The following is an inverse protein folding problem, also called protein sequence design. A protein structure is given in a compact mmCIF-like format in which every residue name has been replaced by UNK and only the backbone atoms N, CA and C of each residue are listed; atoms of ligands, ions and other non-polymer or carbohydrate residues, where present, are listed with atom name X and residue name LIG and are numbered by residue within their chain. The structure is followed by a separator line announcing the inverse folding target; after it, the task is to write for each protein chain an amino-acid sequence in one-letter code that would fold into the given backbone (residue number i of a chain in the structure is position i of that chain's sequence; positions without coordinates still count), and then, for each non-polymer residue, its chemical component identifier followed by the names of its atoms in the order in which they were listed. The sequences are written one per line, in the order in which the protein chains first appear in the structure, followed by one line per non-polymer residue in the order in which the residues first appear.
data_IF_766704250699
#
_entry.id   IF_766704250699
#
_cell.length_a   1.000
_cell.length_b   1.000
_cell.length_c   1.000
_cell.angle_alpha   90.00
_cell.angle_beta   90.00
_cell.angle_gamma   90.00
#
_symmetry.space_group_name_H-M   'P 1'
#
loop_
_entity.id
_entity.type
_entity.pdbx_description
1 polymer ?
#
# COMPACT_ATOMS: atom_id res chain seq x y z
N UNK A 1 -27.97 -15.57 -4.02
CA UNK A 1 -26.37 -16.49 -4.16
C UNK A 1 -25.09 -15.39 -4.27
N UNK A 2 -24.99 -15.09 -5.31
CA UNK A 2 -23.89 -13.63 -5.45
C UNK A 2 -23.50 -12.64 -5.08
N UNK A 3 -24.94 -11.96 -4.77
CA UNK A 3 -25.00 -10.71 -3.97
C UNK A 3 -24.69 -11.56 -1.83
N UNK A 4 -24.87 -12.34 -1.74
CA UNK A 4 -24.72 -12.66 -0.35
C UNK A 4 -23.35 -12.64 0.16
N UNK A 5 -23.02 -13.88 -0.91
CA UNK A 5 -21.06 -13.68 -0.89
C UNK A 5 -20.27 -12.66 -1.01
N UNK A 6 -20.72 -11.34 -2.04
CA UNK A 6 -20.46 -9.83 -1.74
C UNK A 6 -20.46 -9.32 -0.53
N UNK A 7 -21.67 -9.19 0.05
CA UNK A 7 -21.87 -9.21 1.91
C UNK A 7 -21.22 -9.54 2.38
N UNK A 8 -21.10 -10.98 2.66
CA UNK A 8 -19.97 -11.42 3.34
C UNK A 8 -18.84 -10.89 3.27
N UNK A 9 -18.19 -11.00 1.96
CA UNK A 9 -16.58 -10.71 2.46
C UNK A 9 -16.52 -9.18 2.50
N UNK A 10 -17.17 -8.14 1.96
CA UNK A 10 -17.56 -7.20 2.44
C UNK A 10 -17.20 -6.87 4.01
N UNK A 11 -18.48 -7.28 4.51
CA UNK A 11 -18.43 -7.57 6.16
C UNK A 11 -17.21 -7.78 6.70
N UNK A 12 -16.28 -8.98 6.58
CA UNK A 12 -15.16 -9.22 6.43
C UNK A 12 -14.28 -8.41 6.71
N UNK A 13 -13.97 -7.45 5.33
CA UNK A 13 -12.94 -6.67 5.07
C UNK A 13 -13.44 -5.65 6.23
N UNK A 14 -14.75 -4.73 6.80
CA UNK A 14 -15.23 -3.99 7.27
C UNK A 14 -14.73 -4.30 8.94
N UNK A 15 -14.96 -5.27 8.90
CA UNK A 15 -14.63 -5.96 10.51
C UNK A 15 -12.95 -6.00 10.71
N UNK A 16 -12.28 -6.14 9.60
CA UNK A 16 -10.94 -5.98 9.49
C UNK A 16 -10.24 -4.51 9.68
N UNK A 17 -11.01 -3.69 9.03
CA UNK A 17 -10.72 -1.58 8.98
C UNK A 17 -10.80 -1.75 10.50
N UNK A 18 -11.98 -2.00 11.11
CA UNK A 18 -12.34 -1.57 12.45
C UNK A 18 -11.24 -2.08 13.30
N UNK A 19 -10.45 -3.04 13.26
CA UNK A 19 -9.93 -3.96 14.49
C UNK A 19 -8.62 -3.26 14.30
N UNK A 20 -7.98 -2.37 15.79
CA UNK A 20 -6.45 -1.64 15.69
C UNK A 20 -5.29 -2.06 14.97
N UNK A 21 -5.45 -3.30 14.02
CA UNK A 21 -4.30 -3.84 13.51
C UNK A 21 -4.35 -4.59 12.11
N UNK A 22 -6.11 -4.73 11.71
CA UNK A 22 -6.52 -5.69 11.18
C UNK A 22 -6.36 -5.11 9.32
N UNK A 23 -5.46 -4.06 9.36
CA UNK A 23 -4.77 -3.64 8.21
C UNK A 23 -3.67 -4.39 8.13
N UNK A 24 -3.68 -5.25 6.68
CA UNK A 24 -2.59 -6.23 6.49
C UNK A 24 -1.56 -5.45 5.86
N UNK A 25 -1.63 -3.91 5.50
CA UNK A 25 -0.62 -2.98 5.28
C UNK A 25 0.73 -3.04 5.87
N UNK A 26 2.02 -2.62 5.66
CA UNK A 26 2.91 -2.70 6.45
C UNK A 26 2.76 -1.66 7.41
N UNK A 27 1.88 -0.55 6.86
CA UNK A 27 0.92 0.45 7.83
C UNK A 27 0.71 -0.02 9.67
N UNK A 28 -0.18 -1.27 8.65
CA UNK A 28 -1.34 -1.56 10.33
C UNK A 28 -2.57 -0.85 10.02
N UNK A 29 -2.55 0.24 9.45
CA UNK A 29 -4.00 1.04 9.62
C UNK A 29 -4.17 1.99 8.39
N UNK A 30 -5.20 2.26 7.84
CA UNK A 30 -5.78 3.30 7.16
C UNK A 30 -5.07 4.65 7.02
N UNK A 31 -4.66 4.85 5.84
CA UNK A 31 -4.10 6.69 5.89
C UNK A 31 -5.14 7.66 5.55
N UNK A 32 -4.86 7.90 7.12
CA UNK A 32 -5.38 9.68 7.67
C UNK A 32 -6.07 10.75 6.57
N UNK A 33 -5.35 10.84 5.02
CA UNK A 33 -5.43 11.37 4.38
C UNK A 33 -6.83 11.01 3.19
N UNK A 34 -6.84 9.60 3.56
CA UNK A 34 -7.87 8.71 2.68
C UNK A 34 -9.24 8.43 3.68
N UNK A 35 -9.04 8.47 4.82
CA UNK A 35 -9.77 7.68 5.89
C UNK A 35 -11.33 8.01 5.36
N UNK A 36 -12.40 9.63 5.27
CA UNK A 36 -13.18 9.81 4.96
C UNK A 36 -13.69 9.15 3.36
N UNK A 37 -12.79 9.28 2.58
CA UNK A 37 -12.87 8.48 1.21
C UNK A 37 -13.44 6.89 1.19
N UNK A 38 -12.90 6.36 2.07
CA UNK A 38 -12.68 5.34 2.33
C UNK A 38 -13.93 4.41 2.92
N UNK A 39 -13.99 5.61 4.28
CA UNK A 39 -15.74 5.44 5.16
C UNK A 39 -16.94 5.97 3.70
N UNK A 40 -16.76 6.41 3.28
CA UNK A 40 -17.79 7.22 2.44
C UNK A 40 -17.94 5.99 1.24
N UNK A 41 -16.86 5.24 0.63
CA UNK A 41 -17.32 4.53 -0.82
C UNK A 41 -18.03 3.09 0.08
N UNK A 42 -17.35 2.63 1.41
CA UNK A 42 -17.18 1.44 1.96
C UNK A 42 -19.47 1.79 2.19
N UNK A 43 -19.53 2.63 2.69
CA UNK A 43 -21.36 2.93 3.20
C UNK A 43 -22.03 2.59 2.17
N UNK A 44 -21.75 2.47 0.68
CA UNK A 44 -22.43 1.94 -0.39
C UNK A 44 -22.25 0.56 -0.50
N UNK A 45 -23.79 -0.22 -0.37
CA UNK A 45 -24.04 -1.41 -0.28
C UNK A 45 -23.65 -2.36 -1.22
N UNK A 46 -23.02 -1.79 -2.70
CA UNK A 46 -22.56 -2.31 -3.93
C UNK A 46 -21.33 -1.98 -4.02
N UNK A 47 -19.94 -1.26 -3.01
CA UNK A 47 -19.26 -1.08 -3.13
C UNK A 47 -18.16 -1.46 -1.62
N UNK A 48 -17.04 -2.48 -2.07
CA UNK A 48 -16.44 -2.68 -0.83
C UNK A 48 -14.34 -2.21 -1.45
N UNK A 49 -14.25 -1.11 -0.65
CA UNK A 49 -12.38 -1.07 -0.92
C UNK A 49 -11.90 -2.03 0.04
N UNK A 50 -10.26 -1.97 -0.96
CA UNK A 50 -9.48 -3.35 -0.24
C UNK A 50 -8.38 -2.29 -0.30
N UNK A 51 -7.40 -3.22 -0.10
CA UNK A 51 -5.79 -2.89 0.12
C UNK A 51 -5.55 -1.65 -1.15
N UNK A 52 -5.66 -0.46 -0.73
CA UNK A 52 -5.60 0.83 -0.90
C UNK A 52 -4.77 1.81 -0.47
N UNK A 53 -3.91 2.98 -0.84
CA UNK A 53 -2.86 3.54 -0.65
C UNK A 53 -3.05 4.97 -0.53
N UNK A 54 -2.81 5.95 0.26
CA UNK A 54 -3.00 7.47 0.19
C UNK A 54 -1.59 7.94 -0.83
N UNK A 55 -0.96 6.88 -1.30
CA UNK A 55 0.22 7.67 -2.43
C UNK A 55 1.43 7.58 -1.14
N UNK A 56 2.57 7.55 -1.46
CA UNK A 56 3.92 7.81 -1.07
C UNK A 56 5.05 8.26 -1.75
N UNK A 57 6.05 9.32 -1.00
CA UNK A 57 7.46 9.16 -1.19
C UNK A 57 8.04 8.40 -0.87
N UNK A 58 9.16 7.84 -1.63
CA UNK A 58 10.20 6.53 -1.32
C UNK A 58 11.27 7.05 -1.74
N UNK A 59 12.80 6.68 -1.12
CA UNK A 59 13.63 6.58 -1.82
C UNK A 59 14.22 4.95 -1.66
N UNK A 60 14.37 4.14 -2.80
CA UNK A 60 14.64 2.95 -2.39
C UNK A 60 16.26 3.02 -3.09
N UNK A 61 17.00 2.57 -2.50
CA UNK A 61 18.82 2.39 -2.34
C UNK A 61 18.82 1.33 -2.85
N UNK A 62 19.88 0.81 -4.11
CA UNK A 62 20.16 -0.65 -4.91
C UNK A 62 21.78 -0.37 -4.37
N UNK A 63 22.05 -1.51 -3.90
CA UNK A 63 23.18 -1.96 -4.07
C UNK A 63 24.58 -1.77 -4.77
N UNK A 64 25.16 -1.31 -3.91
CA UNK A 64 26.64 -0.88 -5.06
C UNK A 64 27.50 -2.06 -5.75
N UNK A 65 28.07 -1.63 -6.51
CA UNK A 65 28.71 -2.94 -7.66
C UNK A 65 29.64 -3.63 -6.52
N UNK A 66 30.09 -3.79 -5.55
CA UNK A 66 31.28 -4.25 -4.55
C UNK A 66 29.80 -5.06 -3.45
N UNK A 67 28.99 -4.24 -3.63
CA UNK A 67 28.11 -4.93 -2.37
C UNK A 67 27.56 -6.25 -2.91
N UNK A 68 26.85 -5.87 -4.92
CA UNK A 68 26.24 -7.02 -5.31
C UNK A 68 27.40 -8.29 -5.67
N UNK A 69 28.72 -7.94 -6.24
CA UNK A 69 29.79 -8.94 -6.04
C UNK A 69 29.95 -9.60 -4.90
N UNK A 70 29.71 -9.21 -3.47
CA UNK A 70 29.37 -10.01 -2.09
C UNK A 70 28.23 -10.50 -2.01
N UNK A 71 26.97 -10.05 -3.10
CA UNK A 71 26.03 -11.09 -3.02
C UNK A 71 24.99 -10.43 -2.22
N UNK A 72 24.34 -9.45 -2.13
CA UNK A 72 23.75 -8.79 -1.52
C UNK A 72 22.57 -8.34 -2.95
N UNK A 73 21.38 -9.21 -2.77
CA UNK A 73 20.79 -8.68 -3.69
C UNK A 73 19.48 -8.04 -3.16
N UNK A 74 18.66 -7.41 -4.18
CA UNK A 74 17.87 -6.34 -3.97
C UNK A 74 18.27 -4.95 -3.58
N UNK A 75 17.55 -4.32 -3.41
CA UNK A 75 17.83 -2.66 -2.78
C UNK A 75 16.88 -2.82 -1.73
N UNK A 76 16.67 -1.35 -0.70
CA UNK A 76 16.27 -1.30 0.37
C UNK A 76 15.56 0.16 0.42
N UNK A 77 14.51 0.23 1.43
CA UNK A 77 14.25 1.53 1.61
C UNK A 77 15.01 2.09 2.09
N UNK A 78 15.63 3.58 1.25
CA UNK A 78 16.02 4.57 2.63
C UNK A 78 15.16 5.28 3.42
N UNK A 79 14.51 5.74 2.55
CA UNK A 79 13.28 6.53 3.24
C UNK A 79 11.71 6.22 2.67
N UNK A 80 10.73 6.10 3.23
CA UNK A 80 9.27 6.13 2.94
C UNK A 80 8.15 6.92 3.89
N UNK A 81 7.68 7.73 3.09
CA UNK A 81 6.42 8.34 3.86
C UNK A 81 5.23 8.42 2.83
N UNK A 82 3.80 8.81 3.72
CA UNK A 82 2.89 8.58 3.06
C UNK A 82 2.24 10.33 3.45
N UNK A 83 3.15 11.03 3.80
CA UNK A 83 3.17 12.51 4.07
C UNK A 83 3.70 13.41 3.31
N UNK A 84 3.58 14.82 3.17
CA UNK A 84 4.57 15.28 2.47
C UNK A 84 6.16 15.03 3.48
N UNK A 85 7.10 14.79 2.58
CA UNK A 85 8.83 14.65 3.17
C UNK A 85 9.33 15.30 3.23
N UNK A 86 9.52 15.49 4.45
CA UNK A 86 10.45 16.47 4.89
C UNK A 86 11.91 16.45 4.21
N UNK A 87 13.00 17.40 3.81
CA UNK A 87 14.11 17.50 2.40
C UNK A 87 15.00 16.87 3.41
N UNK A 88 15.25 17.56 5.25
CA UNK A 88 16.45 16.87 6.03
C UNK A 88 16.27 15.47 6.16
N UNK A 89 15.57 15.11 6.44
CA UNK A 89 14.88 13.85 6.54
C UNK A 89 15.24 12.78 5.44
N UNK A 90 14.89 13.24 4.29
CA UNK A 90 15.60 12.06 2.70
C UNK A 90 16.52 12.62 2.80
N UNK A 91 17.88 13.63 3.04
CA UNK A 91 18.66 13.97 2.28
C UNK A 91 19.82 12.74 3.24
N UNK A 92 19.72 13.04 4.87
CA UNK A 92 19.97 12.31 5.78
C UNK A 92 20.00 10.64 5.25
N UNK A 93 18.44 10.51 5.28
CA UNK A 93 18.13 8.70 4.83
C UNK A 93 19.40 8.42 3.70
N UNK A 94 20.01 9.41 2.37
CA UNK A 94 20.86 8.73 1.70
C UNK A 94 21.97 9.20 1.96
N UNK A 95 22.04 10.19 2.96
CA UNK A 95 23.99 10.23 3.26
C UNK A 95 24.47 9.45 3.97
N UNK A 96 23.56 8.74 5.23
CA UNK A 96 23.65 7.92 5.69
C UNK A 96 24.24 6.25 4.60
N UNK A 97 23.85 6.21 3.83
CA UNK A 97 23.69 5.15 2.98
C UNK A 97 24.29 5.37 1.87
N UNK A 98 24.73 6.32 1.39
CA UNK A 98 25.56 6.84 0.33
C UNK A 98 27.24 5.97 0.37
N UNK A 99 27.74 5.44 1.21
CA UNK A 99 29.24 5.37 1.07
C UNK A 99 29.53 4.18 0.62
N UNK A 100 29.03 3.49 0.04
CA UNK A 100 29.31 2.44 -0.97
C UNK A 100 28.96 2.73 -2.62
N UNK A 101 28.96 3.72 -2.73
CA UNK A 101 28.66 3.78 -4.54
C UNK A 101 27.25 3.43 -4.84
N UNK A 102 26.12 3.08 -4.00
CA UNK A 102 24.92 2.81 -4.32
C UNK A 102 24.23 3.90 -5.00
N UNK A 103 23.21 3.35 -5.82
CA UNK A 103 22.67 4.33 -7.05
C UNK A 103 21.05 4.16 -5.89
N UNK A 104 20.36 5.61 -5.75
CA UNK A 104 19.54 5.91 -5.32
C UNK A 104 17.78 6.20 -6.21
N UNK A 105 17.14 5.71 -6.10
CA UNK A 105 15.68 6.34 -6.87
C UNK A 105 15.03 6.90 -6.01
N UNK A 106 14.60 8.24 -6.29
CA UNK A 106 13.36 8.57 -5.81
C UNK A 106 12.09 8.43 -6.13
N UNK A 107 10.82 8.01 -5.87
CA UNK A 107 9.78 7.66 -6.01
C UNK A 107 8.94 8.64 -6.04
N UNK A 108 8.03 8.99 -6.24
CA UNK A 108 6.86 9.64 -6.30
C UNK A 108 5.08 8.07 -6.31
N UNK A 109 4.27 7.42 -5.74
CA UNK A 109 3.51 6.58 -6.01
C UNK A 109 2.42 7.35 -5.40
N UNK A 110 1.53 7.67 -6.61
CA UNK A 110 0.23 8.50 -6.49
C UNK A 110 -0.77 7.27 -5.38
N UNK A 111 -2.01 8.49 -4.99
CA UNK A 111 -2.73 7.58 -4.29
C UNK A 111 -3.73 6.38 -5.60
N UNK A 112 -3.45 4.86 -4.72
CA UNK A 112 -4.08 4.29 -5.62
C UNK A 112 -5.59 3.42 -4.64
N UNK A 113 -6.63 3.10 -4.83
CA UNK A 113 -7.52 2.87 -4.60
C UNK A 113 -8.26 1.12 -5.12
N UNK A 114 -8.64 0.26 -4.55
CA UNK A 114 -9.20 -1.04 -5.27
C UNK A 114 -10.17 -0.83 -4.81
N UNK A 115 -11.04 -1.33 -5.11
CA UNK A 115 -12.54 -1.51 -5.22
C UNK A 115 -13.07 -2.66 -5.82
N UNK A 116 -13.62 -3.63 -4.60
CA UNK A 116 -14.50 -4.61 -5.51
C UNK A 116 -15.95 -4.00 -5.36
N UNK A 117 -16.88 -4.42 -6.62
CA UNK A 117 -17.95 -4.15 -6.86
C UNK A 117 -18.95 -5.58 -6.81
N UNK A 118 -20.22 -5.24 -5.68
CA UNK A 118 -21.21 -6.22 -6.14
C UNK A 118 -21.44 -6.39 -7.58
N UNK A 119 -21.26 -7.88 -8.16
CA UNK A 119 -22.29 -7.36 -9.33
C UNK A 119 -23.47 -8.16 -9.31
N UNK A 120 -24.30 -7.51 -9.98
CA UNK A 120 -25.78 -7.98 -10.90
C UNK A 120 -24.74 -7.78 -12.23
N UNK A 121 -24.11 -8.92 -12.71
CA UNK A 121 -24.13 -8.94 -14.51
C UNK A 121 -22.77 -8.28 -14.80
N UNK A 122 -21.68 -8.88 -14.57
CA UNK A 122 -20.56 -8.98 -15.86
C UNK A 122 -19.35 -9.84 -15.33
N UNK A 123 -19.25 -10.99 -16.16
CA UNK A 123 -18.15 -12.06 -15.54
C UNK A 123 -16.42 -10.79 -16.07
N UNK A 124 -15.42 -10.60 -15.00
CA UNK A 124 -14.46 -10.37 -15.15
C UNK A 124 -13.44 -11.08 -13.93
N UNK A 125 -13.57 -12.25 -14.28
CA UNK A 125 -12.28 -13.20 -12.77
C UNK A 125 -11.25 -12.19 -12.93
N UNK A 126 -11.59 -10.98 -11.80
CA UNK A 126 -10.26 -10.32 -11.24
C UNK A 126 -9.71 -11.65 -10.32
N UNK A 127 -8.76 -11.91 -10.72
CA UNK A 127 -8.20 -13.06 -10.15
C UNK A 127 -7.99 -12.09 -8.32
N UNK A 128 -8.87 -13.50 -7.72
CA UNK A 128 -8.41 -13.30 -5.77
C UNK A 128 -6.72 -12.59 -5.58
N UNK A 129 -6.69 -11.40 -5.23
CA UNK A 129 -5.09 -11.37 -4.91
C UNK A 129 -5.37 -12.13 -3.31
N UNK A 130 -4.62 -13.41 -3.28
CA UNK A 130 -4.80 -13.92 -2.17
C UNK A 130 -3.58 -13.04 -1.17
N UNK A 131 -3.15 -12.19 -1.40
CA UNK A 131 -2.27 -11.63 -0.60
C UNK A 131 -3.67 -10.25 0.58
N UNK A 132 -3.82 -10.92 1.87
CA UNK A 132 -5.15 -10.10 2.45
C UNK A 132 -4.82 -8.54 2.05
N UNK A 133 -6.20 -7.73 2.66
CA UNK A 133 -6.29 -6.37 2.79
C UNK A 133 -5.85 -5.82 3.54
N UNK A 134 -4.69 -5.02 2.78
CA UNK A 134 -3.57 -3.74 3.10
C UNK A 134 -3.70 -2.78 2.41
N UNK A 135 -3.87 -1.86 2.87
CA UNK A 135 -3.25 -0.02 2.70
C UNK A 135 -1.99 0.03 2.53
N UNK A 136 -1.40 -1.01 1.68
CA UNK A 136 -0.51 -1.19 1.01
C UNK A 136 1.31 -0.66 2.41
#
# INVERSE_FOLDING_TARGET
MVLEAFQQRKAAVLAGLQADCGDKSRKGSVDAPVADLVAVVNAHPGLCTTSSCSGRISVFGEPGPEERAAGRKGGEWAFASHDKADVQEVLSAVHSRAVSGAAFVLRFEPFILHLEVGGGGARGGCGVWRGGVGVC
#
